data_IF_518414191701
#
_entry.id   IF_518414191701
#
_cell.length_a   1.000
_cell.length_b   1.000
_cell.length_c   1.000
_cell.angle_alpha   90.00
_cell.angle_beta   90.00
_cell.angle_gamma   90.00
#
_symmetry.space_group_name_H-M   'P 1'
#
loop_
_entity.id
_entity.type
_entity.pdbx_description
1 polymer ?
#
# COMPACT_ATOMS: atom_id res chain seq x y z
N UNK A 1 -31.26 -4.61 -11.54
CA UNK A 1 -30.50 -4.78 -10.45
C UNK A 1 -29.69 -3.81 -10.26
N UNK A 2 -29.84 -3.07 -8.82
CA UNK A 2 -29.30 -1.85 -8.63
C UNK A 2 -27.53 -2.67 -8.75
N UNK A 3 -26.85 -1.46 -8.87
CA UNK A 3 -25.11 -1.68 -8.86
C UNK A 3 -25.18 -1.29 -7.35
N UNK A 4 -24.72 -2.45 -6.76
CA UNK A 4 -23.84 -2.02 -5.03
C UNK A 4 -22.14 -1.94 -5.08
N UNK A 5 -21.90 -1.20 -4.58
CA UNK A 5 -20.73 -0.95 -4.24
C UNK A 5 -20.24 -2.52 -3.17
N UNK A 6 -18.87 -2.87 -3.00
CA UNK A 6 -18.38 -4.16 -2.11
C UNK A 6 -19.31 -3.54 -0.98
N UNK A 7 -19.12 -2.58 -0.15
CA UNK A 7 -19.44 -2.55 1.09
C UNK A 7 -20.97 -2.17 1.18
N UNK A 8 -21.81 -1.61 -0.12
CA UNK A 8 -23.20 -1.70 0.12
C UNK A 8 -23.66 -3.02 0.26
N UNK A 9 -22.74 -3.62 -0.95
CA UNK A 9 -23.41 -4.80 -1.09
C UNK A 9 -23.59 -5.52 0.40
N UNK A 10 -22.18 -5.94 0.78
CA UNK A 10 -22.07 -6.44 2.73
C UNK A 10 -23.07 -5.99 3.52
N UNK A 11 -23.16 -4.87 3.41
CA UNK A 11 -24.36 -4.12 4.79
C UNK A 11 -26.27 -4.72 3.99
N UNK A 12 -25.99 -4.37 2.97
CA UNK A 12 -27.51 -5.43 2.94
C UNK A 12 -27.44 -6.55 3.00
N UNK A 13 -26.28 -7.44 2.81
CA UNK A 13 -26.41 -8.88 2.83
C UNK A 13 -26.81 -9.30 4.59
N UNK A 14 -26.41 -8.10 5.39
CA UNK A 14 -26.37 -8.41 6.58
C UNK A 14 -27.77 -7.45 7.14
N UNK A 15 -28.63 -6.97 6.19
CA UNK A 15 -29.89 -6.46 6.67
C UNK A 15 -29.22 -4.80 7.16
N UNK A 16 -28.69 -4.64 6.84
CA UNK A 16 -28.02 -2.91 7.47
C UNK A 16 -28.77 -2.05 6.19
N UNK A 17 -29.49 -1.38 7.03
CA UNK A 17 -30.65 -0.21 6.10
C UNK A 17 -29.85 1.18 6.16
N UNK A 18 -29.74 1.44 5.32
CA UNK A 18 -28.94 3.17 5.10
C UNK A 18 -29.58 3.93 5.78
N UNK A 19 -30.82 4.04 6.66
CA UNK A 19 -31.23 5.11 7.53
C UNK A 19 -30.56 4.78 8.66
N UNK A 20 -30.21 3.40 9.09
CA UNK A 20 -29.82 3.35 10.05
C UNK A 20 -28.04 3.87 10.14
N UNK A 21 -27.51 3.40 8.94
CA UNK A 21 -26.00 4.45 8.80
C UNK A 21 -26.36 5.42 9.38
N UNK A 22 -27.10 6.31 8.87
CA UNK A 22 -27.04 8.23 8.80
C UNK A 22 -27.91 8.46 10.33
N UNK A 23 -28.34 7.41 10.78
CA UNK A 23 -29.03 7.82 12.05
C UNK A 23 -28.06 7.93 13.06
N UNK A 24 -26.64 6.75 12.88
CA UNK A 24 -25.99 6.77 14.19
C UNK A 24 -24.52 6.70 13.79
N UNK A 25 -24.33 7.62 12.61
CA UNK A 25 -23.08 7.93 11.92
C UNK A 25 -22.94 9.49 12.11
N UNK A 26 -23.79 10.07 12.13
CA UNK A 26 -24.55 11.46 11.57
C UNK A 26 -23.60 11.89 9.99
N UNK A 27 -23.22 10.99 9.48
CA UNK A 27 -23.42 11.35 7.59
C UNK A 27 -24.79 10.96 6.70
N UNK A 28 -24.33 12.52 5.77
CA UNK A 28 -25.66 12.40 5.27
C UNK A 28 -26.34 11.51 4.43
N UNK A 29 -27.78 11.80 3.90
CA UNK A 29 -28.47 10.32 3.18
C UNK A 29 -27.74 10.34 1.90
N UNK A 30 -27.59 11.38 1.29
CA UNK A 30 -26.64 11.56 0.10
C UNK A 30 -25.18 10.50 -0.17
N UNK A 31 -24.26 11.04 1.03
CA UNK A 31 -23.68 10.47 1.42
C UNK A 31 -23.40 8.56 1.20
N UNK A 32 -24.39 8.42 2.72
CA UNK A 32 -24.49 6.99 2.61
C UNK A 32 -24.94 6.30 1.52
N UNK A 33 -25.75 7.15 0.92
CA UNK A 33 -26.66 6.47 -0.57
C UNK A 33 -25.42 6.10 -1.34
N UNK A 34 -24.40 7.20 -1.57
CA UNK A 34 -23.10 6.65 -2.53
C UNK A 34 -21.93 5.79 -1.90
N UNK A 35 -21.83 5.39 -0.99
CA UNK A 35 -21.62 4.55 0.06
C UNK A 35 -22.59 3.02 -0.71
N UNK A 36 -23.48 3.37 -1.17
CA UNK A 36 -23.73 2.01 -1.01
C UNK A 36 -24.13 1.26 -2.78
N UNK A 37 -23.77 2.46 -3.61
CA UNK A 37 -24.56 2.22 -5.08
C UNK A 37 -23.30 2.95 -5.95
N UNK A 38 -22.94 3.76 -5.46
CA UNK A 38 -21.91 4.14 -6.32
C UNK A 38 -19.95 3.90 -6.39
N UNK A 39 -19.48 2.93 -7.26
CA UNK A 39 -18.48 2.25 -7.17
C UNK A 39 -17.44 3.40 -7.20
N UNK A 40 -17.45 4.60 -7.64
CA UNK A 40 -16.45 5.70 -7.55
C UNK A 40 -15.97 6.26 -5.90
N UNK A 41 -17.33 6.21 -4.99
CA UNK A 41 -16.69 6.98 -4.34
C UNK A 41 -15.84 5.60 -2.99
N UNK A 42 -14.70 6.91 -2.95
CA UNK A 42 -13.90 6.20 -2.00
C UNK A 42 -14.36 6.41 -0.39
N UNK A 43 -13.92 5.10 -0.06
CA UNK A 43 -14.64 5.63 1.51
C UNK A 43 -12.95 5.43 2.42
N UNK A 44 -13.06 6.39 3.45
CA UNK A 44 -12.10 6.88 3.89
C UNK A 44 -12.07 5.86 5.07
N UNK A 45 -10.53 5.45 6.05
CA UNK A 45 -10.51 4.43 6.46
C UNK A 45 -10.98 4.98 8.07
N UNK A 46 -11.52 6.26 8.38
CA UNK A 46 -12.36 6.62 9.48
C UNK A 46 -13.72 6.71 9.35
N UNK A 47 -14.03 6.78 8.03
CA UNK A 47 -15.90 6.33 7.87
C UNK A 47 -15.85 5.26 7.68
N UNK A 48 -15.16 4.17 7.29
CA UNK A 48 -15.36 3.03 7.29
C UNK A 48 -15.63 2.37 8.51
N UNK A 49 -14.65 2.73 9.37
CA UNK A 49 -14.47 2.42 10.88
C UNK A 49 -16.10 2.66 11.44
N UNK A 50 -16.72 3.47 11.21
CA UNK A 50 -17.58 4.72 11.98
C UNK A 50 -18.47 3.81 11.28
N UNK A 51 -18.91 3.36 10.23
CA UNK A 51 -20.27 2.39 9.52
C UNK A 51 -19.83 0.87 9.87
N UNK A 52 -18.78 0.69 10.17
CA UNK A 52 -18.60 -0.75 10.69
C UNK A 52 -19.32 -0.73 12.45
N UNK A 53 -18.55 -0.19 12.99
CA UNK A 53 -18.65 -0.14 14.73
C UNK A 53 -20.34 0.97 15.30
N UNK A 54 -21.17 0.96 14.38
CA UNK A 54 -22.24 1.57 14.02
C UNK A 54 -23.46 0.31 14.32
N UNK A 55 -22.86 -0.89 13.68
CA UNK A 55 -23.17 -2.27 13.71
C UNK A 55 -23.08 -3.40 14.90
N UNK A 56 -23.75 -3.96 14.70
CA UNK A 56 -23.92 -5.41 15.57
C UNK A 56 -22.20 -6.32 14.53
N UNK A 57 -22.74 -5.93 13.89
CA UNK A 57 -21.18 -6.77 12.57
C UNK A 57 -19.77 -6.65 13.33
N UNK A 58 -19.01 -8.18 13.36
CA UNK A 58 -17.52 -8.54 13.42
C UNK A 58 -16.28 -7.18 12.50
N UNK A 59 -15.89 -6.64 13.32
CA UNK A 59 -14.95 -5.69 12.24
C UNK A 59 -14.16 -6.46 11.90
N UNK A 60 -13.42 -7.88 11.82
CA UNK A 60 -12.29 -8.18 11.37
C UNK A 60 -12.92 -9.21 10.52
N UNK A 61 -14.00 -9.79 10.58
CA UNK A 61 -14.72 -9.92 9.16
C UNK A 61 -15.39 -9.60 8.70
N UNK A 62 -15.65 -7.84 8.98
CA UNK A 62 -16.28 -7.11 7.73
C UNK A 62 -15.26 -6.77 6.86
N UNK A 63 -14.05 -6.69 7.08
CA UNK A 63 -12.67 -6.06 6.98
C UNK A 63 -12.19 -7.27 5.91
N UNK A 64 -12.28 -8.54 5.68
CA UNK A 64 -12.14 -10.11 5.55
C UNK A 64 -12.64 -10.13 4.47
N UNK A 65 -14.23 -9.74 4.27
CA UNK A 65 -15.11 -10.46 2.99
C UNK A 65 -15.34 -8.80 2.33
N UNK A 66 -14.99 -7.58 2.65
CA UNK A 66 -15.43 -6.53 2.18
C UNK A 66 -14.25 -6.40 1.27
N UNK A 67 -13.00 -6.86 1.59
CA UNK A 67 -11.57 -6.27 1.22
C UNK A 67 -11.52 -7.85 0.74
N UNK A 68 -11.59 -9.18 0.62
CA UNK A 68 -11.66 -10.33 0.35
C UNK A 68 -10.90 -10.19 -1.01
N UNK A 69 -11.24 -9.92 -1.78
CA UNK A 69 -10.35 -9.65 -3.58
C UNK A 69 -9.53 -8.50 -3.46
N UNK A 70 -9.14 -8.20 -2.73
CA UNK A 70 -7.59 -6.96 -2.29
C UNK A 70 -6.75 -8.09 -1.96
N UNK A 71 -6.13 -8.97 -2.89
CA UNK A 71 -4.60 -9.68 -2.56
C UNK A 71 -3.79 -8.72 -2.08
N UNK A 72 -3.29 -9.41 -1.25
CA UNK A 72 -1.93 -8.44 -0.57
C UNK A 72 -1.10 -8.48 -1.31
N UNK A 73 -0.75 -9.27 -2.64
CA UNK A 73 0.12 -10.30 -3.15
C UNK A 73 -0.04 -8.52 -4.26
N UNK A 74 -1.17 -7.97 -4.65
CA UNK A 74 -1.63 -6.67 -5.31
C UNK A 74 -1.53 -5.47 -5.00
N UNK A 75 -0.89 -5.35 -3.66
CA UNK A 75 -0.30 -3.97 -2.90
C UNK A 75 1.00 -3.87 -4.02
N UNK A 76 0.61 -3.03 -5.35
CA UNK A 76 1.41 -2.72 -5.94
C UNK A 76 2.23 -1.21 -5.01
N UNK A 77 3.37 -2.11 -4.33
CA UNK A 77 4.31 -1.13 -3.74
C UNK A 77 4.63 0.33 -5.28
N UNK A 78 4.56 1.32 -5.14
CA UNK A 78 5.33 2.10 -6.02
C UNK A 78 6.49 1.81 -6.75
N UNK A 79 7.19 0.80 -5.65
CA UNK A 79 8.43 0.80 -6.19
C UNK A 79 7.97 -1.02 -6.68
N UNK A 80 8.09 -0.54 -8.14
CA UNK A 80 8.36 -1.38 -8.92
C UNK A 80 10.06 -1.94 -9.42
N UNK A 81 10.86 -1.50 -9.50
CA UNK A 81 12.02 -1.86 -9.78
C UNK A 81 12.70 -2.71 -8.39
N UNK A 82 13.27 -3.66 -8.85
CA UNK A 82 14.36 -4.59 -8.24
C UNK A 82 14.69 -4.28 -6.52
N UNK A 83 15.33 -2.61 -7.03
CA UNK A 83 16.21 -1.84 -5.91
C UNK A 83 15.03 -1.79 -4.73
N UNK A 84 13.69 -0.66 -5.69
CA UNK A 84 12.43 -0.26 -4.92
C UNK A 84 12.21 -1.54 -4.42
N UNK A 85 11.76 -2.80 -4.63
CA UNK A 85 11.34 -4.20 -3.86
C UNK A 85 12.31 -4.52 -2.39
N UNK A 86 14.06 -4.46 -2.98
CA UNK A 86 14.95 -4.66 -1.85
C UNK A 86 14.76 -3.43 -0.78
N UNK A 87 14.96 -2.31 -1.19
CA UNK A 87 15.06 -0.94 0.00
C UNK A 87 13.63 -0.82 0.51
N UNK A 88 12.68 -1.33 0.23
CA UNK A 88 10.73 -1.35 0.66
C UNK A 88 11.09 -2.39 2.10
N UNK A 89 12.29 -3.82 2.06
CA UNK A 89 12.40 -3.97 3.27
C UNK A 89 13.16 -4.05 4.40
N UNK A 90 13.81 -2.81 4.42
CA UNK A 90 14.67 -2.13 5.16
C UNK A 90 13.71 -0.68 5.71
N UNK A 91 12.75 -0.46 5.19
CA UNK A 91 11.86 0.89 5.79
C UNK A 91 12.88 2.12 5.63
N UNK A 92 13.88 1.95 5.08
CA UNK A 92 14.51 3.76 4.88
C UNK A 92 13.20 4.86 3.96
N UNK A 93 13.59 5.98 4.72
CA UNK A 93 12.89 6.88 4.11
C UNK A 93 13.17 7.78 2.52
N UNK A 94 12.83 7.65 1.86
CA UNK A 94 13.73 8.17 0.12
C UNK A 94 13.90 9.59 0.88
N UNK A 95 13.89 10.10 1.79
CA UNK A 95 14.80 11.67 1.97
C UNK A 95 16.15 10.99 2.95
N UNK A 96 16.13 9.84 3.66
CA UNK A 96 17.21 9.18 4.58
C UNK A 96 18.32 8.93 3.04
N UNK A 97 18.07 8.30 2.29
CA UNK A 97 18.43 7.97 1.14
C UNK A 97 19.06 8.87 0.04
N UNK A 98 18.81 9.60 0.04
CA UNK A 98 18.92 10.63 -0.93
C UNK A 98 19.66 11.47 0.23
N UNK A 99 19.94 11.87 1.98
CA UNK A 99 20.92 12.54 2.38
C UNK A 99 22.05 11.64 2.41
N UNK A 100 22.50 10.26 2.63
CA UNK A 100 23.50 9.53 2.93
C UNK A 100 23.71 9.04 1.49
N UNK A 101 23.44 9.04 0.17
CA UNK A 101 23.70 8.75 -0.87
C UNK A 101 24.20 9.89 -2.03
N UNK A 102 23.68 11.28 -1.78
CA UNK A 102 23.58 12.07 -2.65
C UNK A 102 23.30 12.58 -3.95
N UNK A 103 22.73 11.08 -4.24
CA UNK A 103 21.54 10.92 -5.61
C UNK A 103 20.06 11.64 -5.51
N UNK A 104 20.01 12.55 -6.36
CA UNK A 104 18.93 13.50 -6.61
C UNK A 104 17.90 12.54 -6.69
N UNK A 105 16.70 13.54 -5.71
CA UNK A 105 15.21 12.68 -6.02
C UNK A 105 15.12 12.03 -6.94
N UNK A 106 14.48 12.70 -8.01
CA UNK A 106 14.38 12.28 -9.29
C UNK A 106 14.77 11.28 -9.98
N UNK A 107 16.27 11.00 -9.91
CA UNK A 107 16.79 9.92 -9.76
C UNK A 107 16.70 8.92 -9.40
N UNK A 108 16.77 9.05 -7.86
CA UNK A 108 16.83 8.20 -6.86
C UNK A 108 15.02 7.36 -7.13
N UNK A 109 14.05 8.43 -7.14
CA UNK A 109 12.63 7.72 -7.23
C UNK A 109 12.44 7.15 -8.73
N UNK A 110 13.13 7.34 -9.90
CA UNK A 110 13.00 6.37 -11.15
C UNK A 110 13.61 5.47 -10.55
N UNK A 111 14.42 5.50 -10.10
CA UNK A 111 15.50 4.43 -9.91
C UNK A 111 14.78 3.02 -9.49
N UNK A 112 13.68 3.74 -8.45
CA UNK A 112 12.88 2.22 -7.24
C UNK A 112 11.80 2.36 -7.90
N UNK A 113 10.98 2.99 -9.19
CA UNK A 113 9.58 3.13 -9.37
C UNK A 113 9.52 2.71 -10.98
N UNK A 114 10.98 2.87 -11.41
CA UNK A 114 10.94 2.01 -13.03
C UNK A 114 11.97 1.30 -13.29
N UNK A 115 11.21 -0.44 -13.78
CA UNK A 115 11.80 -1.65 -13.96
C UNK A 115 13.09 -1.00 -15.20
N UNK A 116 12.27 0.00 -15.92
CA UNK A 116 14.10 -0.06 -17.12
C UNK A 116 14.85 0.17 -16.64
N UNK A 117 15.01 1.02 -15.60
CA UNK A 117 16.07 2.05 -14.70
C UNK A 117 17.10 1.71 -13.85
N UNK A 118 18.18 1.31 -14.71
CA UNK A 118 18.82 0.37 -13.71
C UNK A 118 20.16 1.48 -13.15
N UNK A 119 20.48 1.45 -11.96
CA UNK A 119 21.62 1.94 -11.12
C UNK A 119 22.81 2.04 -12.19
N UNK A 120 23.34 3.06 -11.70
CA UNK A 120 24.97 3.56 -12.17
C UNK A 120 25.74 2.84 -10.51
N UNK A 121 27.26 1.74 -11.22
CA UNK A 121 27.78 0.82 -10.35
C UNK A 121 28.02 2.36 -8.99
N UNK A 122 27.92 3.35 -9.40
CA UNK A 122 28.40 4.60 -8.30
C UNK A 122 27.06 4.52 -7.34
N UNK A 123 25.92 4.65 -7.89
CA UNK A 123 24.59 4.59 -7.32
C UNK A 123 24.40 3.33 -6.48
N UNK A 124 24.68 1.94 -6.92
CA UNK A 124 24.94 1.00 -6.30
C UNK A 124 25.61 0.84 -5.07
N UNK A 125 27.00 1.43 -5.52
CA UNK A 125 27.46 1.22 -4.23
C UNK A 125 27.31 2.17 -3.18
N UNK A 126 26.55 3.52 -3.37
CA UNK A 126 26.80 4.43 -2.27
C UNK A 126 25.55 4.04 -1.59
N UNK A 127 24.64 2.92 -2.04
CA UNK A 127 23.43 2.72 -2.01
C UNK A 127 23.58 1.80 -0.86
N UNK A 128 24.58 0.73 -1.04
CA UNK A 128 25.08 -0.54 0.12
C UNK A 128 26.24 0.26 1.21
N UNK A 129 26.43 1.62 1.02
CA UNK A 129 27.08 2.02 2.24
C UNK A 129 25.98 2.93 3.06
N UNK A 130 24.96 3.27 2.94
CA UNK A 130 24.30 4.11 2.89
C UNK A 130 23.45 2.53 4.13
N UNK A 131 23.34 1.72 3.29
CA UNK A 131 22.45 0.45 4.22
C UNK A 131 23.37 0.13 5.20
N UNK A 132 24.83 0.29 5.06
CA UNK A 132 25.55 -0.71 6.03
C UNK A 132 26.01 -2.03 5.68
N UNK A 133 26.09 -2.11 3.89
CA UNK A 133 26.03 -3.68 3.56
C UNK A 133 27.35 -3.60 2.96
N UNK A 134 28.10 -4.52 2.40
CA UNK A 134 29.06 -4.82 2.28
C UNK A 134 28.91 -4.68 0.21
N UNK A 135 29.52 -3.93 -0.38
CA UNK A 135 28.99 -3.80 -2.24
C UNK A 135 28.98 -4.87 -2.64
N UNK A 136 29.91 -5.76 -2.46
CA UNK A 136 29.54 -7.58 -3.39
C UNK A 136 28.40 -8.11 -2.40
N UNK A 137 28.08 -8.11 -1.70
CA UNK A 137 26.16 -8.24 -1.42
C UNK A 137 25.80 -7.66 -2.64
N UNK A 138 25.39 -6.54 -2.47
CA UNK A 138 24.51 -5.74 -3.66
C UNK A 138 24.79 -6.08 -5.02
N UNK A 139 25.92 -6.40 -5.22
CA UNK A 139 26.05 -6.34 -6.63
C UNK A 139 25.93 -7.79 -7.07
N UNK A 140 26.44 -8.41 -6.57
CA UNK A 140 25.98 -10.00 -6.72
C UNK A 140 24.58 -10.47 -6.39
N UNK A 141 23.43 -10.00 -5.61
CA UNK A 141 22.29 -10.29 -5.71
C UNK A 141 21.63 -9.29 -6.84
N UNK A 142 21.76 -8.33 -7.49
CA UNK A 142 20.99 -7.65 -8.42
C UNK A 142 21.38 -8.16 -9.65
N UNK A 143 22.61 -8.73 -9.82
CA UNK A 143 23.90 -8.95 -11.24
C UNK A 143 24.41 -10.61 -11.19
N UNK A 144 24.64 -11.06 -10.01
CA UNK A 144 25.20 -12.64 -9.80
C UNK A 144 24.36 -13.52 -9.26
N UNK A 145 24.62 -14.58 -8.61
CA UNK A 145 23.73 -15.76 -7.91
C UNK A 145 23.62 -15.74 -5.97
N UNK A 146 23.59 -13.92 -6.25
CA UNK A 146 24.04 -13.37 -4.51
C UNK A 146 22.65 -13.89 -3.82
N UNK A 147 22.17 -14.34 -3.00
CA UNK A 147 21.58 -14.13 -1.67
C UNK A 147 20.96 -12.95 -1.00
N UNK A 148 19.89 -12.56 -1.11
CA UNK A 148 19.45 -10.66 -0.71
C UNK A 148 19.86 -10.84 0.58
N UNK A 149 20.67 -9.79 0.60
CA UNK A 149 21.31 -9.08 1.55
C UNK A 149 20.06 -8.99 3.29
N UNK A 150 21.08 -9.09 4.60
CA UNK A 150 20.41 -8.92 5.49
C UNK A 150 21.11 -7.65 6.10
N UNK A 151 20.45 -6.51 6.15
CA UNK A 151 20.93 -5.15 7.10
C UNK A 151 21.04 -5.89 8.41
N UNK A 152 21.83 -5.34 9.43
CA UNK A 152 22.08 -5.19 10.71
C UNK A 152 22.20 -6.42 11.51
N UNK A 153 23.15 -7.47 11.23
CA UNK A 153 23.67 -8.48 11.94
C UNK A 153 24.40 -7.48 12.08
#
# INVERSE_FOLDING_TARGET
MGHYTKLGRYLVRNKINQKYIVENTGFSAEKVSNYYIEDRTLVYADEFYKIIKCTSLDFDDSCAEIFKDIDITNYESKWQSELGIFLFGYFKPLSYLQEKTGIDGVRLNKLLTDKKKRPYAAELYLIAKALNLKPSQLFDYFYGDGERPVVGA
#
